data_IF_601473558900
#
_entry.id   IF_601473558900
#
_cell.length_a   1.000
_cell.length_b   1.000
_cell.length_c   1.000
_cell.angle_alpha   90.00
_cell.angle_beta   90.00
_cell.angle_gamma   90.00
#
_symmetry.space_group_name_H-M   'P 1'
#
loop_
_entity.id
_entity.type
_entity.pdbx_description
1 polymer ?
#
# COMPACT_ATOMS: atom_id res chain seq x y z
N UNK A 1 15.81 11.56 15.65
CA UNK A 1 16.14 11.35 14.52
C UNK A 1 17.41 11.59 13.64
N UNK A 2 17.83 9.81 12.87
CA UNK A 2 19.22 9.84 12.12
C UNK A 2 18.56 8.97 10.56
N UNK A 3 17.09 9.53 9.94
CA UNK A 3 16.86 8.94 8.35
C UNK A 3 17.12 9.19 7.51
N UNK A 4 17.72 10.94 7.52
CA UNK A 4 17.98 11.06 6.00
C UNK A 4 19.88 11.76 6.24
N UNK A 5 20.80 10.75 4.99
CA UNK A 5 21.73 11.80 4.54
C UNK A 5 22.67 10.56 6.04
N UNK A 6 22.98 9.79 5.47
CA UNK A 6 24.34 9.27 5.83
C UNK A 6 24.72 8.04 5.23
N UNK A 7 25.61 7.52 4.74
CA UNK A 7 26.07 6.18 4.36
C UNK A 7 25.53 5.37 5.78
N UNK A 8 24.26 4.95 5.85
CA UNK A 8 23.94 3.93 6.53
C UNK A 8 25.00 2.79 6.10
N UNK A 9 25.60 1.80 7.11
CA UNK A 9 25.96 0.20 6.56
C UNK A 9 25.26 -0.14 6.73
N UNK A 10 23.99 -0.51 5.63
CA UNK A 10 22.75 -0.93 5.28
C UNK A 10 23.32 -2.68 5.14
N UNK A 11 22.91 -3.47 5.93
CA UNK A 11 23.20 -4.93 6.00
C UNK A 11 22.89 -5.44 4.93
N UNK A 12 23.41 -6.12 3.92
CA UNK A 12 23.30 -6.80 3.03
C UNK A 12 22.42 -7.93 3.20
N UNK A 13 21.02 -8.22 2.62
CA UNK A 13 20.10 -9.10 3.05
C UNK A 13 20.37 -9.77 1.92
N UNK A 14 19.95 -11.08 1.92
CA UNK A 14 19.39 -12.06 0.78
C UNK A 14 17.99 -12.26 1.04
N UNK A 15 17.63 -11.70 -0.29
CA UNK A 15 15.98 -11.66 -0.68
C UNK A 15 15.69 -12.96 -1.08
N UNK A 16 14.22 -13.45 -1.15
CA UNK A 16 13.39 -13.65 -2.46
C UNK A 16 12.87 -13.03 -3.39
N UNK A 17 12.40 -13.28 -4.27
CA UNK A 17 10.82 -13.06 -5.41
C UNK A 17 9.58 -14.09 -5.14
N UNK A 18 9.02 -13.67 -4.81
CA UNK A 18 7.72 -14.46 -5.07
C UNK A 18 7.01 -13.74 -6.31
N UNK A 19 6.70 -13.85 -7.38
CA UNK A 19 6.03 -13.20 -8.29
C UNK A 19 7.16 -12.35 -9.14
N UNK A 20 6.99 -12.53 -10.69
CA UNK A 20 8.16 -12.01 -11.33
C UNK A 20 7.73 -11.38 -12.34
N UNK A 21 6.15 -10.52 -12.10
CA UNK A 21 5.78 -9.79 -13.32
C UNK A 21 6.37 -8.42 -13.38
N UNK A 22 5.69 -7.32 -13.47
CA UNK A 22 6.05 -5.86 -13.21
C UNK A 22 6.80 -5.26 -12.50
N UNK A 23 5.49 -5.75 -11.30
CA UNK A 23 6.28 -5.43 -9.54
C UNK A 23 7.38 -6.22 -9.20
N UNK A 24 7.82 -7.52 -9.19
CA UNK A 24 8.85 -8.06 -9.24
C UNK A 24 10.17 -8.10 -9.97
N UNK A 25 10.52 -7.17 -11.57
CA UNK A 25 11.57 -7.30 -11.51
C UNK A 25 11.51 -5.95 -11.20
N UNK A 26 10.53 -4.38 -10.93
CA UNK A 26 11.23 -3.55 -10.19
C UNK A 26 11.42 -3.51 -9.01
N UNK A 27 11.33 -4.25 -8.01
CA UNK A 27 11.67 -4.96 -6.81
C UNK A 27 13.25 -5.30 -6.96
N UNK A 28 13.35 -6.35 -8.06
CA UNK A 28 15.15 -7.04 -7.99
C UNK A 28 15.71 -5.77 -8.32
N UNK A 29 15.42 -4.98 -9.59
CA UNK A 29 16.46 -3.76 -9.98
C UNK A 29 16.81 -2.80 -8.36
N UNK A 30 15.26 -2.45 -7.84
CA UNK A 30 15.83 -1.65 -6.36
C UNK A 30 16.66 -2.19 -5.26
N UNK A 31 16.66 -3.16 -5.17
CA UNK A 31 17.13 -4.28 -4.56
C UNK A 31 18.35 -4.15 -4.41
N UNK A 32 19.02 -4.59 -6.17
CA UNK A 32 20.09 -4.73 -5.98
C UNK A 32 21.15 -3.55 -6.33
N UNK A 33 20.64 -2.20 -6.74
CA UNK A 33 20.65 -0.67 -6.59
C UNK A 33 21.01 -0.79 -4.93
N UNK A 34 20.63 -1.00 -4.14
CA UNK A 34 20.38 -1.25 -2.66
C UNK A 34 21.81 -1.97 -1.63
N UNK A 35 22.39 -2.67 -2.71
CA UNK A 35 23.17 -3.60 -2.17
C UNK A 35 22.80 -4.99 -2.20
N UNK A 36 21.28 -5.50 -2.20
CA UNK A 36 20.97 -6.68 -2.27
C UNK A 36 21.11 -7.72 -2.82
N UNK A 37 21.38 -8.82 -2.15
CA UNK A 37 21.67 -9.93 -2.90
C UNK A 37 19.89 -10.98 -3.38
N UNK A 38 19.86 -11.17 -4.34
CA UNK A 38 18.41 -12.05 -5.44
C UNK A 38 19.12 -13.17 -5.29
N UNK A 39 18.52 -14.06 -4.26
CA UNK A 39 19.05 -15.59 -4.18
C UNK A 39 17.96 -16.55 -4.70
N UNK A 40 16.98 -16.07 -5.12
CA UNK A 40 15.93 -17.56 -5.51
C UNK A 40 14.78 -16.37 -6.44
N UNK A 41 14.41 -16.28 -7.51
CA UNK A 41 12.91 -15.62 -8.17
C UNK A 41 11.60 -16.88 -8.27
N UNK A 42 10.96 -17.06 -7.32
CA UNK A 42 9.63 -18.03 -7.76
C UNK A 42 8.23 -17.33 -8.57
N UNK A 43 8.21 -17.71 -9.59
CA UNK A 43 6.81 -17.86 -10.60
C UNK A 43 6.12 -19.04 -11.12
N UNK A 44 5.40 -18.79 -11.48
CA UNK A 44 4.13 -19.90 -12.05
C UNK A 44 4.61 -21.17 -12.49
N UNK A 45 5.80 -20.96 -13.02
CA UNK A 45 6.56 -22.06 -13.85
C UNK A 45 7.63 -23.17 -12.91
N UNK A 46 8.02 -21.94 -11.39
CA UNK A 46 8.99 -22.66 -11.02
C UNK A 46 9.04 -23.03 -9.50
N UNK A 47 7.69 -23.21 -9.30
CA UNK A 47 7.06 -23.41 -8.19
C UNK A 47 7.67 -24.53 -6.85
N UNK A 48 8.58 -25.68 -7.44
CA UNK A 48 9.43 -26.36 -6.97
C UNK A 48 10.50 -25.62 -6.43
N UNK A 49 11.07 -24.46 -6.38
CA UNK A 49 11.73 -24.01 -6.07
C UNK A 49 12.15 -23.28 -4.69
N UNK A 50 10.65 -23.26 -4.22
CA UNK A 50 10.43 -23.04 -2.71
C UNK A 50 11.26 -24.19 -1.75
N UNK A 51 11.39 -25.55 -2.24
CA UNK A 51 12.34 -26.20 -1.52
C UNK A 51 13.49 -26.08 -1.65
N UNK A 52 14.31 -25.37 -2.82
CA UNK A 52 15.70 -24.72 -2.68
C UNK A 52 16.51 -24.53 -1.62
N UNK A 53 17.68 -24.49 -1.45
CA UNK A 53 18.73 -24.34 -0.26
C UNK A 53 18.25 -22.56 -0.90
N UNK A 54 18.77 -22.45 -1.69
CA UNK A 54 18.65 -20.94 -2.35
C UNK A 54 17.43 -20.21 -1.45
N UNK A 55 16.21 -20.83 -1.91
CA UNK A 55 15.19 -19.55 -1.41
C UNK A 55 15.12 -20.15 0.08
N UNK A 56 15.56 -21.12 1.00
CA UNK A 56 15.53 -21.37 2.28
C UNK A 56 17.22 -20.38 2.95
N UNK A 57 18.08 -20.20 2.10
CA UNK A 57 18.83 -18.93 2.89
C UNK A 57 18.36 -17.51 2.38
N UNK A 58 16.81 -17.29 2.24
CA UNK A 58 16.91 -15.92 2.38
C UNK A 58 16.11 -15.48 3.47
N UNK A 59 16.54 -14.37 3.40
CA UNK A 59 16.16 -13.19 4.74
C UNK A 59 14.93 -13.02 5.20
N UNK A 60 14.26 -12.76 3.35
CA UNK A 60 12.73 -12.27 3.90
C UNK A 60 12.89 -12.45 1.83
N UNK A 61 11.52 -12.97 1.95
CA UNK A 61 10.65 -12.70 0.75
C UNK A 61 9.95 -11.58 0.40
N UNK A 62 9.95 -11.26 -0.97
CA UNK A 62 9.17 -10.38 -0.94
C UNK A 62 8.27 -11.06 -2.35
N UNK A 63 6.75 -10.81 -1.42
CA UNK A 63 5.66 -11.57 -2.51
C UNK A 63 4.52 -10.40 -3.38
N UNK A 64 4.20 -10.38 -4.20
CA UNK A 64 3.71 -9.92 -5.29
C UNK A 64 2.73 -10.89 -6.34
N UNK A 65 1.91 -11.39 -5.99
CA UNK A 65 1.27 -12.91 -6.75
C UNK A 65 -0.18 -11.99 -6.52
N UNK A 66 -1.50 -13.04 -7.05
CA UNK A 66 -2.77 -13.27 -6.86
C UNK A 66 -3.51 -13.25 -5.38
N UNK A 67 -4.65 -12.76 -5.34
CA UNK A 67 -5.20 -13.18 -3.73
C UNK A 67 -5.69 -14.76 -3.63
N UNK A 68 -5.38 -15.31 -4.89
CA UNK A 68 -5.43 -16.85 -4.69
C UNK A 68 -4.08 -17.83 -4.50
N UNK A 69 -2.82 -17.10 -4.94
CA UNK A 69 -1.68 -17.55 -4.97
C UNK A 69 -1.11 -17.34 -3.31
N UNK A 70 -1.64 -15.63 -2.42
CA UNK A 70 -0.91 -15.44 -1.61
C UNK A 70 -0.38 -15.96 -0.65
N UNK A 71 -2.24 -16.54 0.09
CA UNK A 71 -1.44 -17.07 1.37
C UNK A 71 -1.04 -18.82 0.99
N UNK A 72 -0.93 -19.91 -0.48
CA UNK A 72 -0.60 -20.97 -0.26
C UNK A 72 1.37 -20.30 -0.62
N UNK A 73 1.44 -19.18 -1.06
CA UNK A 73 3.12 -18.96 -1.05
C UNK A 73 3.52 -18.08 0.52
N UNK A 74 2.87 -17.70 1.14
CA UNK A 74 3.05 -17.94 3.37
C UNK A 74 3.38 -18.93 3.64
N UNK A 75 2.46 -19.92 3.74
CA UNK A 75 2.36 -21.05 3.82
C UNK A 75 3.86 -21.65 3.55
N UNK A 76 4.28 -21.88 2.19
CA UNK A 76 5.57 -22.68 1.79
C UNK A 76 6.42 -21.64 2.46
N UNK A 77 6.95 -20.26 2.57
CA UNK A 77 7.50 -19.69 3.20
C UNK A 77 8.02 -19.88 4.71
N UNK A 78 6.77 -19.62 5.21
CA UNK A 78 6.98 -19.88 6.57
C UNK A 78 7.05 -21.28 6.69
N UNK A 79 6.57 -21.98 6.35
CA UNK A 79 7.62 -23.26 6.61
C UNK A 79 9.24 -24.10 6.43
N UNK A 80 9.87 -22.68 6.03
CA UNK A 80 10.94 -22.53 5.63
C UNK A 80 11.92 -21.50 6.83
N UNK A 81 11.13 -21.20 7.38
CA UNK A 81 11.49 -20.37 8.24
C UNK A 81 11.69 -18.28 8.02
N UNK A 82 11.24 -18.77 6.33
CA UNK A 82 11.95 -17.10 5.61
C UNK A 82 10.36 -16.14 5.66
N UNK A 83 10.58 -15.13 6.66
CA UNK A 83 9.93 -13.91 6.41
C UNK A 83 9.20 -13.17 5.24
N UNK A 84 8.67 -12.85 5.56
CA UNK A 84 7.74 -12.37 3.66
C UNK A 84 7.00 -10.93 4.38
N UNK A 85 7.42 -10.18 2.78
CA UNK A 85 6.60 -9.15 2.93
C UNK A 85 5.78 -9.01 2.06
N UNK A 86 4.76 -8.57 2.13
CA UNK A 86 3.65 -9.12 0.92
C UNK A 86 2.91 -8.05 0.57
N UNK A 87 2.81 -7.53 -0.72
CA UNK A 87 1.80 -6.85 -1.69
C UNK A 87 0.36 -7.29 -2.06
N UNK A 88 0.09 -8.67 -2.11
CA UNK A 88 -1.26 -9.40 -2.25
C UNK A 88 -2.43 -8.88 -1.38
N UNK A 89 -3.23 -8.50 -2.17
CA UNK A 89 -4.77 -8.22 -1.71
C UNK A 89 -5.33 -9.37 -1.61
N UNK A 90 -6.67 -9.17 -1.19
CA UNK A 90 -7.90 -9.83 -1.39
C UNK A 90 -7.94 -11.36 -0.51
N UNK A 91 -7.24 -11.89 -0.03
CA UNK A 91 -6.93 -13.13 0.86
C UNK A 91 -7.07 -12.79 2.21
N UNK A 92 -7.29 -11.83 2.73
CA UNK A 92 -7.59 -11.13 4.14
C UNK A 92 -9.01 -12.14 4.72
N UNK A 93 -9.91 -11.43 4.12
CA UNK A 93 -11.10 -11.92 4.66
C UNK A 93 -11.18 -13.07 5.00
N UNK A 94 -10.72 -14.39 4.31
CA UNK A 94 -10.73 -15.87 4.18
C UNK A 94 -9.77 -16.48 4.86
N UNK A 95 -8.30 -15.62 5.20
CA UNK A 95 -6.89 -16.38 5.92
C UNK A 95 -6.61 -15.45 6.60
N UNK A 96 -7.03 -14.44 6.91
CA UNK A 96 -6.55 -13.66 7.84
C UNK A 96 -6.39 -14.23 9.34
N UNK A 97 -7.48 -14.95 10.23
CA UNK A 97 -7.20 -14.77 11.35
C UNK A 97 -5.82 -15.87 11.44
N UNK A 98 -6.06 -16.94 10.40
CA UNK A 98 -5.20 -17.98 10.15
C UNK A 98 -3.22 -17.43 10.14
N UNK A 99 -2.94 -16.76 9.44
CA UNK A 99 -2.26 -15.68 9.39
C UNK A 99 -1.77 -15.10 10.73
N UNK A 100 -2.59 -14.03 11.23
CA UNK A 100 -2.57 -13.16 12.05
C UNK A 100 -1.85 -14.80 13.37
N UNK A 101 -2.65 -15.47 13.69
CA UNK A 101 -2.22 -16.85 14.50
C UNK A 101 -0.84 -17.15 14.33
N UNK A 102 0.07 -17.24 13.12
CA UNK A 102 1.32 -18.00 12.64
C UNK A 102 2.52 -16.94 13.31
N UNK A 103 1.41 -15.49 13.14
CA UNK A 103 2.85 -14.17 13.19
C UNK A 103 2.35 -14.30 15.09
N UNK A 104 1.23 -14.47 15.77
CA UNK A 104 1.69 -13.54 17.01
C UNK A 104 1.69 -15.46 18.23
N UNK A 105 1.92 -16.23 17.59
CA UNK A 105 1.80 -17.53 18.32
C UNK A 105 2.60 -18.37 17.73
N UNK A 106 2.72 -18.50 16.75
CA UNK A 106 3.75 -19.64 15.79
C UNK A 106 4.87 -19.18 15.27
N UNK A 107 5.24 -18.04 16.17
CA UNK A 107 6.77 -17.17 15.46
C UNK A 107 7.01 -16.98 14.12
N UNK A 108 6.13 -16.73 13.20
CA UNK A 108 6.21 -16.72 12.02
C UNK A 108 6.08 -15.01 11.35
N UNK A 109 6.61 -14.92 10.84
CA UNK A 109 6.73 -12.99 10.63
C UNK A 109 5.98 -12.40 8.79
N UNK A 110 5.06 -12.09 8.77
CA UNK A 110 4.36 -11.20 7.84
C UNK A 110 4.59 -9.79 7.81
N UNK A 111 5.22 -9.00 6.93
CA UNK A 111 5.15 -7.58 6.90
C UNK A 111 3.92 -7.52 5.61
N UNK A 112 2.37 -6.86 5.92
CA UNK A 112 1.46 -6.88 4.68
C UNK A 112 0.98 -5.54 4.45
N UNK A 113 0.88 -5.05 3.26
CA UNK A 113 -0.19 -3.46 3.36
C UNK A 113 -0.08 -3.38 2.01
N UNK A 114 -1.31 -3.00 1.69
CA UNK A 114 -2.33 -3.14 0.32
C UNK A 114 -1.18 -1.65 -0.30
N UNK A 115 -0.80 -0.86 0.02
CA UNK A 115 -0.05 0.14 -0.67
C UNK A 115 1.45 0.07 0.18
N UNK A 116 2.50 0.29 -0.74
CA UNK A 116 3.73 0.15 -0.37
C UNK A 116 4.72 1.72 -0.69
N UNK A 117 3.75 2.28 -1.43
CA UNK A 117 4.26 4.15 -1.46
C UNK A 117 4.42 4.80 -0.43
N UNK A 118 5.55 5.12 0.32
CA UNK A 118 6.52 6.05 1.08
C UNK A 118 5.62 7.18 0.97
N UNK A 119 5.57 7.71 -0.27
CA UNK A 119 4.56 9.15 -0.84
C UNK A 119 3.53 9.22 -0.21
N UNK A 120 2.45 8.11 -0.52
CA UNK A 120 1.05 7.39 -0.14
C UNK A 120 0.98 7.39 1.85
N UNK A 121 2.23 6.58 1.96
CA UNK A 121 2.07 6.76 3.87
C UNK A 121 2.62 7.94 4.36
N UNK A 122 3.29 8.86 3.97
CA UNK A 122 3.56 9.99 4.36
C UNK A 122 2.19 11.53 4.27
N UNK A 123 1.55 10.79 2.99
CA UNK A 123 0.15 11.18 2.47
C UNK A 123 -0.63 11.50 3.41
N UNK A 124 -0.72 10.34 3.63
CA UNK A 124 -2.21 9.46 4.72
C UNK A 124 -1.85 10.03 5.87
N UNK A 125 -0.75 10.45 6.84
CA UNK A 125 -0.27 11.03 8.04
C UNK A 125 -0.84 12.88 7.87
N UNK A 126 -0.27 13.32 6.84
CA UNK A 126 -0.49 14.58 7.00
C UNK A 126 -2.39 14.69 6.50
N UNK A 127 -2.91 13.49 5.96
CA UNK A 127 -4.10 14.00 5.69
C UNK A 127 -5.36 13.69 7.49
N UNK A 128 -4.95 12.52 7.63
CA UNK A 128 -4.93 12.16 9.67
C UNK A 128 -4.98 13.79 10.37
N UNK A 129 -3.76 14.28 10.24
CA UNK A 129 -3.47 15.59 10.85
C UNK A 129 -4.38 17.04 10.76
N UNK A 130 -4.37 16.85 9.36
CA UNK A 130 -4.71 18.15 8.75
C UNK A 130 -6.69 17.90 9.45
N UNK A 131 -7.14 16.65 8.59
CA UNK A 131 -8.85 16.50 9.13
C UNK A 131 -8.82 16.68 10.73
N UNK A 132 -7.86 16.33 11.63
CA UNK A 132 -7.78 16.51 13.08
C UNK A 132 -8.03 18.32 13.10
N UNK A 133 -7.55 18.42 12.88
CA UNK A 133 -7.51 20.17 12.79
C UNK A 133 -8.79 20.62 12.09
N UNK A 134 -9.61 20.55 11.00
CA UNK A 134 -10.05 20.72 10.54
C UNK A 134 -11.38 20.59 11.01
N UNK A 135 -11.44 19.50 12.05
CA UNK A 135 -12.87 19.27 12.83
C UNK A 135 -13.21 20.44 13.77
N UNK A 136 -12.39 21.23 14.19
CA UNK A 136 -12.51 22.37 14.89
C UNK A 136 -12.67 23.52 13.68
N UNK A 137 -13.00 23.46 12.41
CA UNK A 137 -13.37 24.43 11.40
C UNK A 137 -14.61 23.83 10.53
N UNK A 138 -15.86 24.01 10.96
CA UNK A 138 -16.65 23.47 10.36
C UNK A 138 -17.43 23.91 9.24
N UNK A 139 -16.61 25.60 8.59
CA UNK A 139 -16.95 26.33 7.67
C UNK A 139 -16.24 25.49 6.08
N UNK A 140 -15.42 24.55 7.03
CA UNK A 140 -14.62 23.83 5.58
C UNK A 140 -15.15 22.49 5.72
N UNK A 141 -15.96 22.00 4.42
CA UNK A 141 -16.18 21.03 3.97
C UNK A 141 -15.10 20.40 2.86
N UNK A 142 -15.03 19.04 3.21
CA UNK A 142 -14.16 18.15 2.51
C UNK A 142 -14.69 17.36 0.84
N UNK A 143 -13.93 17.48 0.23
CA UNK A 143 -14.05 16.92 -0.82
C UNK A 143 -12.74 15.85 -1.17
N UNK A 144 -13.04 14.88 -2.10
CA UNK A 144 -12.00 13.46 -2.47
C UNK A 144 -12.37 13.55 -4.23
N UNK A 145 -10.93 13.19 -4.23
CA UNK A 145 -10.73 12.91 -6.16
C UNK A 145 -9.46 11.93 -5.95
N UNK A 146 -9.78 10.79 -6.81
CA UNK A 146 -8.95 10.51 -6.86
C UNK A 146 -8.78 10.18 -8.72
N UNK A 147 -7.81 9.96 -8.76
CA UNK A 147 -7.10 9.62 -11.13
C UNK A 147 -6.46 8.16 -11.05
N UNK A 148 -6.63 7.88 -12.23
CA UNK A 148 -5.98 6.33 -12.11
C UNK A 148 -5.78 6.08 -13.46
N UNK A 149 -5.10 4.83 -14.53
CA UNK A 149 -5.36 4.90 -15.72
C UNK A 149 -6.75 4.23 -16.16
N UNK A 150 -6.98 4.06 -17.17
CA UNK A 150 -8.05 3.99 -18.01
C UNK A 150 -8.69 2.08 -17.92
N UNK A 151 -7.44 1.70 -17.16
CA UNK A 151 -7.79 -0.07 -17.22
C UNK A 151 -8.05 0.02 -15.98
N UNK A 152 -8.11 0.55 -14.98
CA UNK A 152 -8.69 0.47 -13.59
C UNK A 152 -9.79 0.33 -13.08
N UNK A 153 -10.10 -1.09 -12.90
CA UNK A 153 -11.64 -1.51 -12.74
C UNK A 153 -12.70 -0.99 -11.76
N UNK A 154 -11.67 -1.01 -10.15
CA UNK A 154 -12.52 -0.28 -8.97
C UNK A 154 -12.23 1.08 -9.14
N UNK A 155 -13.71 1.68 -8.64
CA UNK A 155 -14.19 2.86 -8.41
C UNK A 155 -14.88 3.18 -7.17
N UNK A 156 -14.44 3.50 -6.18
CA UNK A 156 -13.17 4.43 -5.80
C UNK A 156 -12.14 3.29 -5.35
N UNK A 157 -11.03 4.16 -5.75
CA UNK A 157 -9.26 3.31 -5.56
C UNK A 157 -9.69 2.72 -4.10
N UNK A 158 -9.07 1.54 -3.61
CA UNK A 158 -8.73 1.44 -2.28
C UNK A 158 -8.54 1.78 -1.40
N UNK A 159 -7.09 2.65 -2.24
CA UNK A 159 -6.51 3.64 -1.11
C UNK A 159 -7.36 5.23 -0.71
N UNK A 160 -7.72 5.71 -1.93
CA UNK A 160 -8.95 6.35 -1.89
C UNK A 160 -10.04 6.37 -0.91
N UNK A 161 -10.90 4.93 -0.43
CA UNK A 161 -10.84 4.65 0.51
C UNK A 161 -10.48 4.79 1.31
N UNK A 162 -9.44 4.53 1.80
CA UNK A 162 -8.67 4.11 3.26
C UNK A 162 -8.19 5.48 3.56
N UNK A 163 -8.11 6.20 2.61
CA UNK A 163 -7.87 8.17 2.89
C UNK A 163 -9.48 8.54 3.42
N UNK A 164 -10.43 8.12 2.80
CA UNK A 164 -11.73 9.11 3.06
C UNK A 164 -12.02 8.12 5.02
N UNK A 165 -12.16 7.16 4.87
CA UNK A 165 -11.95 5.99 6.30
C UNK A 165 -11.19 7.34 7.33
N UNK A 166 -9.47 7.38 7.10
CA UNK A 166 -9.15 8.26 7.94
C UNK A 166 -9.64 9.78 8.22
N UNK A 167 -10.13 10.41 7.18
CA UNK A 167 -10.79 11.54 7.41
C UNK A 167 -12.06 11.84 8.03
N UNK A 168 -13.08 10.42 8.22
CA UNK A 168 -13.86 10.41 8.87
C UNK A 168 -13.80 9.52 10.49
N UNK A 169 -12.72 9.15 10.41
CA UNK A 169 -11.92 9.04 12.04
C UNK A 169 -12.48 9.82 12.56
N UNK A 170 -11.54 11.36 12.00
CA UNK A 170 -11.25 12.55 12.90
C UNK A 170 -12.00 13.68 12.39
N UNK A 171 -13.48 13.49 12.10
CA UNK A 171 -14.34 14.17 11.43
C UNK A 171 -15.53 14.06 12.38
N UNK A 172 -16.62 14.37 13.59
CA UNK A 172 -17.43 14.15 14.34
C UNK A 172 -18.74 14.37 13.38
N UNK A 173 -18.55 15.27 12.53
CA UNK A 173 -19.50 15.29 11.36
C UNK A 173 -19.88 14.76 9.97
N UNK A 174 -18.76 13.60 9.98
CA UNK A 174 -18.76 13.26 8.72
C UNK A 174 -19.02 11.53 9.19
N UNK A 175 -20.01 10.54 8.61
CA UNK A 175 -20.24 9.51 9.46
C UNK A 175 -19.60 8.18 8.04
N UNK A 176 -19.72 8.37 6.60
CA UNK A 176 -19.19 7.63 5.72
C UNK A 176 -19.11 7.92 4.38
N UNK A 177 -18.23 7.31 4.16
CA UNK A 177 -17.84 7.41 2.35
C UNK A 177 -19.32 7.57 1.19
N UNK A 178 -19.32 7.96 0.20
CA UNK A 178 -19.97 7.15 -1.15
C UNK A 178 -18.97 7.30 -2.31
N UNK A 179 -19.35 6.90 -3.28
CA UNK A 179 -19.08 6.55 -5.16
C UNK A 179 -19.68 7.66 -5.10
N UNK A 180 -19.05 8.88 -5.48
CA UNK A 180 -19.26 10.18 -6.41
C UNK A 180 -19.22 9.53 -7.74
N UNK A 181 -19.09 11.24 -8.31
CA UNK A 181 -18.81 11.05 -9.93
C UNK A 181 -17.87 10.22 -10.40
N UNK A 182 -18.03 9.14 -11.73
CA UNK A 182 -16.74 8.79 -12.10
C UNK A 182 -17.16 9.27 -13.33
N UNK A 183 -15.68 9.78 -13.87
CA UNK A 183 -15.43 10.55 -14.99
C UNK A 183 -14.72 9.37 -15.59
N UNK A 184 -15.15 8.54 -17.19
CA UNK A 184 -14.44 7.77 -18.07
C UNK A 184 -14.07 8.41 -18.82
N UNK A 185 -13.03 7.64 -19.55
CA UNK A 185 -11.48 7.85 -20.51
C UNK A 185 -12.46 9.25 -22.18
N UNK A 186 -14.07 8.53 -22.15
CA UNK A 186 -14.78 8.75 -23.12
C UNK A 186 -15.53 10.01 -22.80
N UNK A 187 -15.40 10.25 -22.08
CA UNK A 187 -15.70 11.93 -21.50
C UNK A 187 -17.39 11.48 -21.30
N UNK A 188 -17.83 10.01 -20.80
CA UNK A 188 -19.14 9.85 -19.93
C UNK A 188 -18.65 9.83 -18.02
N UNK A 189 -19.68 10.43 -17.64
CA UNK A 189 -19.82 10.38 -16.46
C UNK A 189 -21.20 10.19 -15.62
N UNK A 190 -20.66 8.97 -14.45
CA UNK A 190 -21.82 8.48 -13.88
C UNK A 190 -21.74 8.50 -12.31
N UNK A 191 -22.80 8.95 -11.71
CA UNK A 191 -22.82 9.02 -10.36
C UNK A 191 -23.55 10.44 -10.10
N UNK A 192 -23.09 11.05 -8.72
CA UNK A 192 -23.07 12.41 -8.41
C UNK A 192 -22.58 12.42 -7.25
N UNK A 193 -22.07 13.97 -7.05
CA UNK A 193 -21.26 14.26 -5.68
C UNK A 193 -22.17 14.79 -5.03
N UNK A 194 -23.47 15.11 -5.81
CA UNK A 194 -24.50 15.41 -4.75
C UNK A 194 -24.71 14.61 -3.68
N UNK A 195 -24.36 14.69 -2.28
CA UNK A 195 -24.47 13.62 -1.10
C UNK A 195 -24.48 14.67 0.51
N UNK A 196 -25.34 13.47 1.20
CA UNK A 196 -25.36 14.26 2.19
C UNK A 196 -24.67 15.09 3.36
N UNK A 197 -25.00 15.77 3.62
CA UNK A 197 -23.73 16.81 4.39
C UNK A 197 -22.78 16.00 5.49
N UNK A 198 -23.38 15.24 6.12
CA UNK A 198 -22.41 14.26 7.18
C UNK A 198 -22.05 12.61 5.64
N UNK A 199 -21.99 12.72 4.31
CA UNK A 199 -20.81 11.95 3.51
C UNK A 199 -19.81 12.78 3.25
N UNK A 200 -18.79 11.84 2.47
CA UNK A 200 -18.34 12.24 1.92
C UNK A 200 -17.96 11.66 -0.07
N UNK A 201 -18.56 12.41 -1.04
CA UNK A 201 -18.41 11.65 -2.18
C UNK A 201 -16.62 11.76 -2.48
N UNK A 202 -16.41 10.54 -2.70
CA UNK A 202 -14.88 10.70 -3.38
C UNK A 202 -15.50 10.52 -4.87
N UNK A 203 -14.65 11.61 -6.03
CA UNK A 203 -14.69 11.27 -7.27
C UNK A 203 -13.50 10.81 -7.77
N UNK A 204 -13.91 9.85 -8.76
CA UNK A 204 -13.47 8.98 -9.65
C UNK A 204 -12.93 9.35 -11.23
N UNK A 205 -11.62 9.51 -11.57
CA UNK A 205 -11.26 9.98 -12.90
C UNK A 205 -10.29 8.37 -13.75
N UNK A 206 -10.59 8.00 -14.73
CA UNK A 206 -9.95 7.38 -15.62
C UNK A 206 -9.50 8.14 -16.52
N UNK A 207 -8.04 8.46 -16.43
CA UNK A 207 -7.62 8.99 -17.92
C UNK A 207 -5.67 8.42 -17.83
N UNK A 208 -5.45 8.21 -19.41
CA UNK A 208 -4.16 7.63 -20.07
C UNK A 208 -3.98 6.73 -19.21
N UNK A 209 -2.38 6.82 -19.01
CA UNK A 209 -1.84 5.75 -17.91
C UNK A 209 -1.57 6.09 -16.38
N UNK A 210 -1.83 6.97 -16.01
CA UNK A 210 -1.67 7.98 -14.94
C UNK A 210 -2.26 6.76 -13.89
N UNK A 211 -0.81 6.46 -12.82
CA UNK A 211 -0.48 4.84 -11.67
C UNK A 211 -1.34 5.94 -10.43
N UNK A 212 -1.90 6.92 -10.47
CA UNK A 212 -2.74 7.12 -9.28
C UNK A 212 -2.30 8.83 -8.81
N UNK A 213 -3.45 9.41 -8.67
CA UNK A 213 -3.25 10.80 -8.20
C UNK A 213 -4.41 10.84 -6.97
N UNK A 214 -4.00 10.90 -5.63
CA UNK A 214 -5.33 11.57 -4.88
C UNK A 214 -5.16 12.93 -4.34
N UNK A 215 -6.19 13.61 -4.55
CA UNK A 215 -6.66 14.90 -3.71
C UNK A 215 -7.52 14.94 -2.69
N UNK A 216 -7.14 15.69 -1.86
CA UNK A 216 -8.05 15.97 -0.82
C UNK A 216 -7.85 17.45 -0.54
N UNK A 217 -9.16 18.01 -0.88
CA UNK A 217 -9.71 19.68 -0.52
C UNK A 217 -10.56 19.72 0.50
N UNK A 218 -10.41 20.92 1.39
CA UNK A 218 -10.70 21.12 2.31
C UNK A 218 -11.24 23.03 2.06
N UNK A 219 -12.57 22.90 1.09
CA UNK A 219 -12.87 24.38 0.64
C UNK A 219 -14.22 25.24 1.63
N UNK A 220 -13.69 26.27 1.87
CA UNK A 220 -14.49 27.35 2.53
C UNK A 220 -15.19 28.53 2.05
N UNK A 221 -16.23 29.05 2.30
CA UNK A 221 -16.66 30.72 1.05
C UNK A 221 -15.25 31.43 1.31
N UNK A 222 -14.15 31.10 2.31
CA UNK A 222 -13.11 32.04 2.34
C UNK A 222 -12.05 31.79 1.19
N UNK A 223 -11.49 30.46 1.26
CA UNK A 223 -10.31 29.90 0.42
C UNK A 223 -10.39 27.86 0.48
N UNK A 224 -9.29 27.87 -0.05
CA UNK A 224 -9.31 26.09 0.30
C UNK A 224 -7.92 26.08 0.25
N UNK A 225 -8.02 24.65 1.19
CA UNK A 225 -6.44 23.83 1.21
C UNK A 225 -6.88 22.84 0.63
N UNK A 226 -5.94 22.38 -0.31
CA UNK A 226 -5.45 21.10 -1.21
C UNK A 226 -4.15 20.38 -0.67
N UNK A 227 -4.35 19.28 -0.63
CA UNK A 227 -3.27 18.73 -0.48
C UNK A 227 -3.31 17.33 -1.98
N UNK A 228 -2.32 17.22 -2.24
CA UNK A 228 -2.04 16.04 -3.52
C UNK A 228 -0.91 14.88 -3.50
N UNK A 229 -1.02 13.97 -3.56
CA UNK A 229 -0.46 12.78 -3.99
C UNK A 229 -0.27 12.17 -5.04
N UNK A 230 0.86 12.72 -6.02
CA UNK A 230 0.94 12.26 -7.26
C UNK A 230 1.86 11.34 -8.08
N UNK A 231 1.45 9.89 -8.26
CA UNK A 231 2.33 9.13 -8.43
C UNK A 231 2.99 9.09 -9.98
N UNK A 232 4.35 9.50 -10.19
CA UNK A 232 4.70 9.66 -11.48
C UNK A 232 5.30 8.31 -12.15
N UNK A 233 5.65 6.96 -11.43
CA UNK A 233 5.73 5.58 -11.17
C UNK A 233 5.73 4.56 -10.36
N UNK A 234 5.60 3.40 -10.68
CA UNK A 234 5.60 2.65 -10.02
C UNK A 234 6.95 1.79 -8.82
N UNK A 235 8.05 2.87 -9.10
CA UNK A 235 9.35 3.15 -8.46
C UNK A 235 9.05 3.14 -6.96
N UNK A 236 8.55 4.00 -6.57
CA UNK A 236 7.90 4.35 -5.15
C UNK A 236 7.23 3.27 -4.24
N UNK A 237 6.17 2.27 -5.04
CA UNK A 237 5.71 1.19 -4.41
C UNK A 237 6.88 0.12 -4.26
N UNK A 238 7.93 0.01 -5.17
CA UNK A 238 8.39 -0.70 -5.29
C UNK A 238 9.74 -0.81 -4.47
N UNK A 239 10.43 0.56 -4.09
CA UNK A 239 11.18 0.96 -3.21
C UNK A 239 10.88 0.67 -1.78
N UNK A 240 9.50 0.69 -1.52
CA UNK A 240 8.68 0.89 -0.33
C UNK A 240 8.79 -0.64 -0.01
N UNK A 241 8.77 -1.60 -1.02
CA UNK A 241 8.91 -3.36 -0.45
C UNK A 241 9.81 -3.30 -0.20
N UNK A 242 11.29 -3.03 -0.74
CA UNK A 242 12.53 -3.31 -0.50
C UNK A 242 12.48 -2.57 1.07
N UNK A 243 12.25 -1.42 1.56
CA UNK A 243 12.31 -0.77 2.64
C UNK A 243 11.82 -1.53 3.71
N UNK A 244 10.45 -2.42 3.49
CA UNK A 244 9.52 -2.93 3.80
C UNK A 244 10.14 -4.25 4.46
N UNK A 245 11.15 -5.01 3.53
CA UNK A 245 12.21 -5.86 3.49
C UNK A 245 13.60 -5.70 4.66
N UNK A 246 13.96 -4.83 4.47
CA UNK A 246 14.81 -4.41 5.45
C UNK A 246 14.66 -4.12 6.53
N UNK A 247 13.20 -3.24 6.84
CA UNK A 247 12.33 -3.98 7.96
C UNK A 247 11.95 -4.91 8.95
N UNK A 248 11.16 -5.86 8.26
CA UNK A 248 11.05 -6.78 8.46
C UNK A 248 12.27 -8.04 8.55
N UNK A 249 13.59 -7.58 8.16
CA UNK A 249 14.41 -8.83 8.46
C UNK A 249 15.13 -8.74 9.98
N UNK A 250 14.99 -7.35 10.52
CA UNK A 250 14.89 -7.21 12.06
C UNK A 250 13.94 -6.64 12.97
N UNK A 251 12.70 -7.05 12.35
CA UNK A 251 11.01 -7.27 13.42
C UNK A 251 10.47 -8.95 13.07
N UNK A 252 9.40 -8.92 14.15
CA UNK A 252 9.04 -9.87 13.97
C UNK A 252 7.20 -9.67 14.40
N UNK A 253 6.30 -10.92 13.81
CA UNK A 253 5.27 -10.68 13.67
C UNK A 253 4.31 -10.68 12.84
N UNK A 254 3.20 -9.87 13.17
CA UNK A 254 2.52 -9.03 11.93
C UNK A 254 2.90 -7.78 12.14
N UNK A 255 3.42 -7.19 10.91
CA UNK A 255 4.03 -5.97 10.62
C UNK A 255 3.44 -5.55 9.37
N UNK A 256 2.57 -3.78 9.61
CA UNK A 256 2.14 -3.18 8.77
C UNK A 256 3.11 -1.81 8.59
N UNK A 257 2.68 -0.97 7.48
CA UNK A 257 3.26 0.12 7.18
C UNK A 257 3.30 1.36 8.55
N UNK A 258 2.55 1.13 9.55
CA UNK A 258 2.30 2.11 10.92
C UNK A 258 3.49 1.59 11.92
N UNK A 259 3.96 0.12 11.27
CA UNK A 259 4.80 -0.09 12.39
C UNK A 259 6.51 0.30 11.77
N UNK A 260 6.47 -0.01 10.22
CA UNK A 260 7.99 1.17 9.91
C UNK A 260 7.87 2.44 9.95
N UNK A 261 6.73 3.02 9.65
CA UNK A 261 6.66 4.51 9.95
C UNK A 261 5.39 5.33 11.01
N UNK A 262 6.03 5.32 11.87
CA UNK A 262 5.46 5.63 13.41
C UNK A 262 5.04 6.91 13.72
N UNK A 263 4.42 7.66 13.05
CA UNK A 263 3.87 9.33 12.08
C UNK A 263 2.24 9.28 12.22
#
# INVERSE_FOLDING_TARGET
MPYLCGELNMKRMKIALIGYGKMGKMIEQIAKERGHQIVSIIDIDNQQDFDSEAFASADVAIEFTSPTAAYGNYLKAFAKNVKVVSGSTGWMKEHGDDVKRMCEEGGQTLFWASNFSIGVAIFSAVNRYLAKIMNRFPQYDVKMQETHHVHKLDAPSGTAITLAEEVIAQLDRKDTWVKGEQLHADGTVDGSNDVASNEIAIESIRRDEVPGIHAIEWDSEADKITITHDAHSRKGFALGAVLAAEFTAEHKGLLTISDMFPF
#
